data_IF_535561914620
#
_entry.id   IF_535561914620
#
_cell.length_a   1.000
_cell.length_b   1.000
_cell.length_c   1.000
_cell.angle_alpha   90.00
_cell.angle_beta   90.00
_cell.angle_gamma   90.00
#
_symmetry.space_group_name_H-M   'P 1'
#
loop_
_entity.id
_entity.type
_entity.pdbx_description
1 polymer ?
#
# COMPACT_ATOMS: atom_id res chain seq x y z
N UNK A 1 8.03 8.42 8.90
CA UNK A 1 7.57 7.48 9.38
C UNK A 1 8.32 6.07 9.26
N UNK A 2 8.91 5.60 10.33
CA UNK A 2 9.88 4.35 10.25
C UNK A 2 9.45 3.09 10.01
N UNK A 3 10.19 2.24 9.49
CA UNK A 3 9.81 1.08 9.62
C UNK A 3 11.02 0.22 9.43
N UNK A 4 10.87 -1.02 10.77
CA UNK A 4 12.06 -1.84 10.86
C UNK A 4 12.28 -2.55 9.72
N UNK A 5 13.98 -2.56 9.61
CA UNK A 5 14.60 -3.66 8.55
C UNK A 5 14.16 -2.41 6.95
N UNK A 6 13.73 -1.53 7.01
CA UNK A 6 13.45 -0.92 5.47
C UNK A 6 14.16 0.63 5.30
N UNK A 7 14.34 1.35 6.83
CA UNK A 7 14.41 2.61 7.22
C UNK A 7 13.56 3.80 7.44
N UNK A 8 13.75 4.75 7.53
CA UNK A 8 12.96 6.23 7.95
C UNK A 8 12.55 6.72 6.23
N UNK A 9 11.17 6.82 6.34
CA UNK A 9 11.10 8.18 5.06
C UNK A 9 9.00 8.21 5.02
N UNK A 10 8.53 9.24 3.98
CA UNK A 10 7.15 9.62 4.63
C UNK A 10 6.77 8.46 3.83
N UNK A 11 6.67 7.41 2.57
CA UNK A 11 5.82 6.60 1.71
C UNK A 11 7.03 5.67 1.63
N UNK A 12 6.47 4.53 1.70
CA UNK A 12 6.49 2.98 1.94
C UNK A 12 5.86 1.90 1.01
N UNK A 13 6.21 0.54 0.23
CA UNK A 13 5.78 -0.02 -0.47
C UNK A 13 6.34 -1.13 1.03
N UNK A 14 5.60 -1.84 1.14
CA UNK A 14 5.94 -3.18 1.85
C UNK A 14 5.15 -4.64 0.82
N UNK A 15 5.68 -5.62 1.31
CA UNK A 15 5.71 -6.83 0.71
C UNK A 15 6.36 -8.21 1.27
N UNK A 16 5.54 -9.24 1.03
CA UNK A 16 6.55 -10.27 2.01
C UNK A 16 8.04 -10.31 1.29
N UNK A 17 8.85 -10.15 2.17
CA UNK A 17 10.01 -10.43 2.50
C UNK A 17 10.91 -8.81 2.77
N UNK A 18 10.12 -8.18 2.33
CA UNK A 18 10.79 -6.65 2.45
C UNK A 18 9.97 -5.24 2.38
N UNK A 19 10.72 -4.25 1.99
CA UNK A 19 10.01 -3.19 1.44
C UNK A 19 11.05 -2.08 0.70
N UNK A 20 10.54 -1.15 0.30
CA UNK A 20 11.02 0.06 -0.36
C UNK A 20 10.36 1.30 0.21
N UNK A 21 11.32 2.53 -0.11
CA UNK A 21 10.58 3.97 -0.30
C UNK A 21 9.55 4.19 -1.83
N UNK A 22 8.56 3.85 -1.90
CA UNK A 22 7.25 4.42 -2.32
C UNK A 22 7.37 5.72 -3.13
N UNK A 23 8.02 5.58 -4.17
CA UNK A 23 8.33 6.91 -5.12
C UNK A 23 6.98 7.08 -6.34
N UNK A 24 5.80 7.78 -6.17
CA UNK A 24 4.89 8.47 -6.86
C UNK A 24 5.47 8.59 -8.09
N UNK A 25 6.77 9.22 -8.89
CA UNK A 25 7.08 9.27 -9.63
C UNK A 25 7.04 8.63 -10.60
N UNK A 26 7.34 7.11 -10.23
CA UNK A 26 7.54 5.84 -10.99
C UNK A 26 6.49 5.24 -11.66
N UNK A 27 5.11 5.98 -11.52
CA UNK A 27 3.49 5.70 -12.09
C UNK A 27 2.63 6.84 -12.47
N UNK A 28 3.39 7.81 -11.56
CA UNK A 28 2.44 9.21 -12.20
C UNK A 28 1.55 9.34 -11.21
N UNK A 29 1.86 8.69 -9.24
CA UNK A 29 0.72 8.57 -8.79
C UNK A 29 0.52 10.17 -8.08
N UNK A 30 -0.61 10.65 -8.14
CA UNK A 30 -1.07 11.85 -7.15
C UNK A 30 -2.68 11.79 -6.28
N UNK A 31 -2.43 12.63 -5.61
CA UNK A 31 -3.88 12.34 -4.47
C UNK A 31 -5.17 11.96 -5.49
N UNK A 32 -5.14 12.84 -6.52
CA UNK A 32 -6.29 12.66 -6.96
C UNK A 32 -5.66 12.14 -8.97
N UNK A 33 -6.01 10.89 -9.60
CA UNK A 33 -7.34 10.13 -9.35
C UNK A 33 -6.81 9.26 -8.24
N UNK A 34 -5.17 9.07 -7.67
CA UNK A 34 -4.98 8.27 -6.66
C UNK A 34 -4.28 6.84 -6.80
N UNK A 35 -3.79 6.28 -6.23
CA UNK A 35 -2.89 5.04 -6.28
C UNK A 35 -3.25 4.20 -7.05
N UNK A 36 -2.37 3.93 -8.29
CA UNK A 36 -2.47 3.05 -9.90
C UNK A 36 -2.26 1.98 -9.54
N UNK A 37 -3.02 1.12 -11.01
CA UNK A 37 -2.54 -0.27 -10.60
C UNK A 37 -1.10 -0.93 -10.43
N UNK A 38 -0.24 0.44 -11.33
CA UNK A 38 1.04 -0.21 -11.43
C UNK A 38 1.86 0.25 -9.57
N UNK A 39 1.22 0.87 -8.82
CA UNK A 39 1.42 0.75 -7.76
C UNK A 39 1.58 -0.16 -6.80
N UNK A 40 0.59 -1.35 -7.13
CA UNK A 40 0.27 -2.35 -6.12
C UNK A 40 1.22 -3.86 -7.16
N UNK A 41 0.99 -3.80 -8.33
CA UNK A 41 1.87 -4.81 -8.91
C UNK A 41 2.75 -5.34 -8.39
N UNK A 42 3.63 -4.45 -8.18
CA UNK A 42 4.69 -5.13 -7.30
C UNK A 42 4.65 -5.73 -6.22
N UNK A 43 3.60 -5.38 -5.20
CA UNK A 43 3.09 -6.30 -4.56
C UNK A 43 2.82 -7.51 -4.67
N UNK A 44 2.11 -7.68 -5.73
CA UNK A 44 1.59 -8.82 -5.90
C UNK A 44 2.40 -9.93 -6.26
N UNK A 45 3.59 -9.32 -7.20
CA UNK A 45 4.94 -9.80 -7.78
C UNK A 45 5.52 -10.59 -6.62
N UNK A 46 5.71 -9.79 -5.27
CA UNK A 46 6.37 -10.59 -4.87
C UNK A 46 5.43 -11.50 -3.58
N UNK A 47 4.17 -11.73 -4.00
CA UNK A 47 3.74 -12.49 -3.83
C UNK A 47 2.39 -12.82 -2.14
N UNK A 48 2.10 -11.32 -2.10
CA UNK A 48 0.97 -10.70 -1.25
C UNK A 48 -0.28 -10.86 -1.99
N UNK A 49 -1.01 -12.03 -0.70
CA UNK A 49 -2.24 -12.06 -1.44
C UNK A 49 -3.66 -11.50 -0.85
N UNK A 50 -3.07 -10.30 0.10
CA UNK A 50 -3.67 -9.23 0.66
C UNK A 50 -3.07 -8.18 1.06
N UNK A 51 -4.08 -6.88 0.50
CA UNK A 51 -3.18 -5.47 0.42
C UNK A 51 -3.91 -4.56 1.08
N UNK A 52 -3.01 -4.09 1.71
CA UNK A 52 -3.62 -2.37 3.25
C UNK A 52 -2.76 -1.26 2.15
N UNK A 53 -3.66 -0.56 1.97
CA UNK A 53 -3.82 0.78 1.30
C UNK A 53 -4.01 2.03 2.05
N UNK A 54 -2.69 2.62 2.79
CA UNK A 54 -3.05 3.81 3.20
C UNK A 54 -3.20 4.76 2.42
N UNK A 55 -4.10 5.98 2.81
CA UNK A 55 -4.76 6.85 2.00
C UNK A 55 -4.33 8.85 2.75
N UNK A 56 -3.22 8.23 3.99
CA UNK A 56 -2.70 9.54 4.41
C UNK A 56 -3.20 9.76 5.58
N UNK A 57 -3.18 10.66 6.27
CA UNK A 57 -3.37 10.91 7.94
C UNK A 57 -4.21 11.90 7.10
N UNK A 58 -5.00 12.73 6.57
CA UNK A 58 -6.18 13.31 6.30
C UNK A 58 -6.94 12.72 4.70
N UNK A 59 -6.70 11.13 4.73
CA UNK A 59 -7.01 10.71 3.94
C UNK A 59 -7.62 11.25 2.26
N UNK A 60 -6.21 12.28 2.02
CA UNK A 60 -6.68 12.93 1.14
C UNK A 60 -5.96 11.93 -0.36
N UNK A 61 -5.13 10.88 0.24
CA UNK A 61 -4.65 10.35 -0.98
C UNK A 61 -5.91 9.41 -1.42
N UNK A 62 -6.41 9.49 -2.76
CA UNK A 62 -7.57 8.76 -3.39
C UNK A 62 -6.98 7.48 -3.63
N UNK A 63 -7.95 6.34 -4.15
CA UNK A 63 -7.28 4.65 -4.94
C UNK A 63 -8.16 4.64 -6.30
N UNK A 64 -7.58 4.64 -7.34
CA UNK A 64 -7.77 4.74 -8.42
C UNK A 64 -8.91 3.80 -8.95
N UNK A 65 -10.01 4.19 -9.05
CA UNK A 65 -10.92 2.55 -9.55
C UNK A 65 -10.40 1.75 -10.18
N UNK A 66 -9.43 2.20 -11.02
CA UNK A 66 -8.75 0.97 -12.03
C UNK A 66 -8.15 0.27 -11.23
N UNK A 67 -7.80 0.61 -10.05
CA UNK A 67 -6.78 0.14 -9.37
C UNK A 67 -7.69 -1.36 -8.22
N UNK A 68 -8.65 -0.37 -8.11
CA UNK A 68 -9.60 -1.65 -6.94
C UNK A 68 -9.72 -2.64 -7.81
N UNK A 69 -10.20 -2.47 -9.33
CA UNK A 69 -10.92 -3.08 -10.12
C UNK A 69 -10.06 -4.48 -10.61
N UNK A 70 -8.75 -4.06 -10.87
CA UNK A 70 -7.47 -5.08 -10.77
C UNK A 70 -7.28 -5.72 -10.03
N UNK A 71 -7.35 -5.48 -8.86
CA UNK A 71 -7.12 -6.07 -7.75
C UNK A 71 -8.43 -7.16 -7.03
N UNK A 72 -9.51 -6.53 -7.36
CA UNK A 72 -10.63 -7.20 -7.55
C UNK A 72 -10.90 -8.84 -8.56
N UNK A 73 -9.86 -8.59 -10.03
CA UNK A 73 -10.09 -9.34 -10.60
C UNK A 73 -8.98 -10.81 -10.70
N UNK A 74 -7.92 -10.13 -10.02
CA UNK A 74 -6.97 -10.61 -9.49
C UNK A 74 -7.10 -11.92 -7.87
N UNK A 75 -8.40 -11.43 -7.65
CA UNK A 75 -9.02 -12.42 -6.03
C UNK A 75 -7.68 -11.86 -4.73
N UNK A 76 -7.66 -10.70 -4.85
CA UNK A 76 -6.46 -9.98 -3.88
C UNK A 76 -7.94 -9.47 -2.82
N UNK A 77 -7.54 -9.40 -1.40
CA UNK A 77 -8.22 -9.01 -0.61
C UNK A 77 -7.13 -7.63 -0.49
N UNK A 78 -8.72 -6.54 -0.20
CA UNK A 78 -7.89 -5.25 -0.25
C UNK A 78 -8.52 -4.30 1.23
N UNK A 79 -7.84 -3.27 1.95
CA UNK A 79 -8.23 -2.52 2.92
C UNK A 79 -7.60 -1.36 2.79
N UNK A 80 -9.00 -0.22 2.70
CA UNK A 80 -8.07 0.71 2.28
C UNK A 80 -8.79 1.65 4.00
N UNK A 81 -7.92 2.16 3.94
CA UNK A 81 -7.56 2.69 5.56
C UNK A 81 -7.13 4.21 5.32
N UNK A 82 -6.72 5.00 6.74
CA UNK A 82 -6.12 5.90 7.28
C UNK A 82 -4.97 5.96 7.51
N UNK A 83 -3.86 6.23 7.47
CA UNK A 83 -2.44 5.77 7.79
C UNK A 83 -1.88 4.70 9.20
N UNK A 84 -3.24 5.16 10.21
CA UNK A 84 -2.91 4.49 11.23
C UNK A 84 -3.37 3.33 11.55
N UNK A 85 -4.66 3.29 10.88
CA UNK A 85 -5.52 2.09 11.34
C UNK A 85 -4.99 0.95 10.24
N UNK A 86 -4.46 1.32 9.38
CA UNK A 86 -3.32 0.69 8.09
C UNK A 86 -2.40 0.12 8.56
N UNK A 87 -1.54 0.84 9.67
CA UNK A 87 -0.57 0.27 9.98
C UNK A 87 -0.70 -0.92 11.07
N UNK A 88 -1.89 -0.75 11.67
CA UNK A 88 -2.09 -1.35 12.73
C UNK A 88 -2.69 -2.90 11.78
N UNK A 89 -3.79 -2.75 10.95
CA UNK A 89 -3.79 -4.05 10.62
C UNK A 89 -2.79 -4.57 9.46
N UNK A 90 -2.12 -4.06 9.13
CA UNK A 90 -1.13 -4.11 8.40
C UNK A 90 -0.18 -5.47 9.42
N UNK A 91 0.03 -4.98 10.69
CA UNK A 91 0.98 -5.66 11.67
C UNK A 91 0.45 -6.94 12.18
N UNK A 92 -0.84 -7.14 11.99
CA UNK A 92 -1.96 -7.99 12.23
C UNK A 92 -2.28 -9.00 11.50
N UNK A 93 -1.93 -8.84 10.40
CA UNK A 93 -2.05 -9.60 9.30
C UNK A 93 -0.82 -9.97 8.90
N UNK A 94 -0.07 -9.57 9.06
CA UNK A 94 1.42 -10.34 8.59
C UNK A 94 2.09 -11.56 9.30
N UNK A 95 0.88 -11.77 10.80
CA UNK A 95 0.92 -12.45 11.44
C UNK A 95 0.68 -13.95 10.93
N UNK A 96 -0.39 -13.80 9.80
CA UNK A 96 -1.13 -15.13 9.34
C UNK A 96 -1.26 -14.94 7.75
N UNK A 97 -1.08 -14.14 6.94
CA UNK A 97 -1.18 -13.80 5.87
C UNK A 97 0.42 -13.47 4.98
N UNK A 98 0.33 -13.49 3.76
CA UNK A 98 1.31 -12.82 3.35
C UNK A 98 0.69 -11.51 2.17
N UNK A 99 1.04 -10.06 3.00
CA UNK A 99 0.44 -9.10 3.44
C UNK A 99 1.39 -7.86 2.53
N UNK A 100 0.76 -7.17 1.44
CA UNK A 100 1.73 -5.82 1.12
C UNK A 100 0.99 -4.75 1.36
N UNK A 101 1.36 -3.73 1.45
CA UNK A 101 0.77 -2.45 2.01
C UNK A 101 1.90 -1.12 1.20
N UNK A 102 0.76 -0.38 1.02
CA UNK A 102 1.31 1.07 0.64
C UNK A 102 1.29 1.99 1.59
N UNK A 103 1.61 2.43 2.18
CA UNK A 103 1.91 3.71 3.64
C UNK A 103 2.34 5.59 2.75
N UNK A 104 1.41 6.10 2.86
CA UNK A 104 1.74 7.39 2.57
C UNK A 104 1.32 7.71 4.06
N UNK A 105 2.40 8.62 4.78
CA UNK A 105 2.51 8.84 6.03
C UNK A 105 2.32 10.20 6.13
N UNK A 106 1.90 11.43 5.36
CA UNK A 106 1.00 12.81 5.78
C UNK A 106 -0.23 12.53 4.97
N UNK A 107 -0.59 14.00 4.76
CA UNK A 107 -1.99 14.03 4.10
C UNK A 107 -3.38 13.18 4.57
#
# INVERSE_FOLDING_TARGET
MAVEGVGVGKDFKLYPGGGRAWDWSETGTKHSPGIQPGDVEELLDRGASTVVLSRGMDLRLQVDPSTLAALQERGVAVHVLGTREAVDLYNKLTEEHPVGGLFHSTC
#
